data_IF_550218903553
#
_entry.id   IF_550218903553
#
_cell.length_a   1.000
_cell.length_b   1.000
_cell.length_c   1.000
_cell.angle_alpha   90.00
_cell.angle_beta   90.00
_cell.angle_gamma   90.00
#
_symmetry.space_group_name_H-M   'P 1'
#
loop_
_entity.id
_entity.type
_entity.pdbx_description
1 polymer ?
#
# COMPACT_ATOMS: atom_id res chain seq x y z
N UNK A 1 -29.14 -16.77 4.84
CA UNK A 1 -27.80 -16.45 5.22
C UNK A 1 -27.22 -15.54 4.87
N UNK A 2 -26.62 -14.80 5.90
CA UNK A 2 -25.78 -13.69 5.15
C UNK A 2 -24.13 -13.74 4.06
N UNK A 3 -23.97 -13.79 3.10
CA UNK A 3 -22.89 -14.19 2.15
C UNK A 3 -22.13 -13.30 2.70
N UNK A 4 -21.01 -13.69 1.73
CA UNK A 4 -19.60 -12.91 1.98
C UNK A 4 -20.08 -11.71 0.92
N UNK A 5 -20.51 -11.63 0.41
CA UNK A 5 -21.10 -10.24 -0.47
C UNK A 5 -22.06 -9.45 0.31
N UNK A 6 -22.69 -9.90 1.15
CA UNK A 6 -23.53 -9.15 2.21
C UNK A 6 -22.50 -8.10 3.21
N UNK A 7 -21.47 -8.67 3.79
CA UNK A 7 -20.22 -8.26 4.52
C UNK A 7 -19.65 -7.20 4.29
N UNK A 8 -19.56 -6.87 2.83
CA UNK A 8 -18.70 -6.09 1.91
C UNK A 8 -19.00 -4.90 2.03
N UNK A 9 -18.04 -3.85 2.11
CA UNK A 9 -18.41 -2.70 1.83
C UNK A 9 -18.08 -2.07 0.52
N UNK A 10 -18.36 -0.97 0.56
CA UNK A 10 -18.44 -0.32 -1.15
C UNK A 10 -17.04 -0.19 -1.50
N UNK A 11 -15.80 -0.51 -1.07
CA UNK A 11 -14.59 -0.57 -1.24
C UNK A 11 -14.40 -2.17 -1.63
N UNK A 12 -15.48 -2.98 -1.40
CA UNK A 12 -14.88 -4.51 -1.28
C UNK A 12 -14.15 -4.98 -0.16
N UNK A 13 -14.31 -4.02 0.69
CA UNK A 13 -13.64 -4.72 1.81
C UNK A 13 -14.24 -5.50 2.94
N UNK A 14 -14.16 -5.80 4.06
CA UNK A 14 -14.53 -6.70 5.35
C UNK A 14 -13.60 -6.41 6.22
N UNK A 15 -14.67 -6.15 7.61
CA UNK A 15 -13.73 -5.58 8.51
C UNK A 15 -13.50 -6.99 9.16
N UNK A 16 -12.21 -6.71 9.93
CA UNK A 16 -11.73 -8.21 11.17
C UNK A 16 -12.56 -8.56 11.65
N UNK A 17 -13.17 -7.42 12.31
CA UNK A 17 -14.10 -7.50 13.56
C UNK A 17 -15.35 -8.43 13.08
N UNK A 18 -15.71 -8.90 12.10
CA UNK A 18 -16.34 -10.33 11.51
C UNK A 18 -16.21 -10.86 11.03
N UNK A 19 -14.66 -11.51 11.57
CA UNK A 19 -13.78 -12.81 11.01
C UNK A 19 -12.87 -13.24 12.36
N UNK A 20 -13.59 -14.39 12.28
CA UNK A 20 -12.73 -15.23 13.38
C UNK A 20 -11.67 -16.41 13.21
N UNK A 21 -10.74 -15.54 13.22
CA UNK A 21 -9.23 -16.16 13.04
C UNK A 21 -8.79 -17.47 14.18
N UNK A 22 -8.50 -18.60 13.38
CA UNK A 22 -7.85 -19.97 13.95
C UNK A 22 -6.85 -19.98 14.97
N UNK A 23 -6.92 -20.16 16.11
CA UNK A 23 -5.53 -19.63 17.22
C UNK A 23 -4.60 -20.55 16.58
N UNK A 24 -4.79 -21.89 16.10
CA UNK A 24 -3.77 -22.35 15.78
C UNK A 24 -2.87 -22.40 14.63
N UNK A 25 -3.80 -21.83 13.17
CA UNK A 25 -3.26 -21.28 12.01
C UNK A 25 -3.94 -20.05 11.66
N UNK A 26 -2.98 -19.11 12.44
CA UNK A 26 -3.60 -17.60 12.00
C UNK A 26 -4.06 -17.27 10.62
N UNK A 27 -3.87 -18.08 9.31
CA UNK A 27 -4.54 -17.74 8.29
C UNK A 27 -5.92 -18.43 7.31
N UNK A 28 -6.19 -19.55 8.75
CA UNK A 28 -7.18 -20.14 8.62
C UNK A 28 -8.31 -19.03 8.53
N UNK A 29 -9.48 -17.87 7.88
CA UNK A 29 -10.03 -17.63 8.75
C UNK A 29 -11.97 -17.72 8.13
N UNK A 30 -12.69 -17.53 9.34
CA UNK A 30 -13.96 -17.86 9.06
C UNK A 30 -14.63 -16.61 8.98
N UNK A 31 -16.39 -16.37 8.37
CA UNK A 31 -17.04 -15.13 8.95
C UNK A 31 -17.72 -15.79 10.43
N UNK A 32 -17.45 -14.68 10.99
CA UNK A 32 -18.01 -15.04 12.82
C UNK A 32 -19.48 -15.50 12.48
N UNK A 33 -20.76 -14.61 11.44
CA UNK A 33 -22.29 -15.29 11.45
C UNK A 33 -22.54 -16.38 11.00
N UNK A 34 -21.40 -16.87 9.72
CA UNK A 34 -22.07 -18.10 9.07
C UNK A 34 -21.23 -18.94 9.35
N UNK A 35 -19.49 -19.08 9.81
CA UNK A 35 -18.58 -20.24 9.84
C UNK A 35 -17.97 -20.43 8.37
N UNK A 36 -18.47 -20.05 7.54
CA UNK A 36 -17.82 -19.74 5.93
C UNK A 36 -16.39 -19.75 6.39
N UNK A 37 -15.68 -20.87 5.51
CA UNK A 37 -13.73 -20.26 5.59
C UNK A 37 -14.27 -19.26 4.53
N UNK A 38 -13.05 -18.42 4.27
CA UNK A 38 -12.92 -17.54 3.59
C UNK A 38 -11.36 -17.18 3.75
N UNK A 39 -10.56 -16.62 2.33
CA UNK A 39 -9.31 -16.63 2.10
C UNK A 39 -8.59 -15.17 1.81
N UNK A 40 -7.89 -14.88 2.51
CA UNK A 40 -7.28 -13.18 1.93
C UNK A 40 -6.69 -13.19 0.75
N UNK A 41 -6.90 -11.86 -0.18
CA UNK A 41 -6.50 -11.81 -1.32
C UNK A 41 -4.97 -11.99 -1.13
N UNK A 42 -4.43 -12.25 -2.05
CA UNK A 42 -2.86 -12.73 -1.59
C UNK A 42 -1.86 -11.68 -2.05
N UNK A 43 -2.28 -9.93 -2.60
CA UNK A 43 -1.70 -9.04 -2.15
C UNK A 43 -1.36 -8.62 -0.71
N UNK A 44 -2.43 -8.80 0.08
CA UNK A 44 -2.34 -8.17 1.26
C UNK A 44 -2.43 -9.07 2.19
N UNK A 45 -1.15 -10.89 2.27
CA UNK A 45 -0.75 -11.61 3.00
C UNK A 45 0.19 -10.82 3.87
N UNK A 46 1.51 -10.04 3.40
CA UNK A 46 2.32 -9.18 4.89
C UNK A 46 1.54 -8.79 5.58
N UNK A 47 0.33 -7.35 5.27
CA UNK A 47 -0.05 -6.93 5.75
C UNK A 47 -1.30 -7.91 6.99
N UNK A 48 -1.81 -8.83 6.26
CA UNK A 48 -2.43 -9.97 7.21
C UNK A 48 -1.48 -10.48 8.58
N UNK A 49 0.01 -10.70 8.01
CA UNK A 49 0.91 -11.14 9.13
C UNK A 49 1.18 -10.57 10.23
N UNK A 50 1.10 -9.03 10.11
CA UNK A 50 1.35 -7.92 10.97
C UNK A 50 -0.20 -7.74 11.94
N UNK A 51 -1.30 -7.61 10.72
CA UNK A 51 -2.42 -6.81 11.85
C UNK A 51 -3.72 -7.78 12.96
N UNK A 52 -2.94 -8.98 11.87
CA UNK A 52 -3.84 -10.28 12.68
C UNK A 52 -3.09 -11.00 13.76
N UNK A 53 -1.46 -10.78 14.40
CA UNK A 53 -0.97 -10.46 15.59
C UNK A 53 -1.28 -9.26 16.20
N UNK A 54 -2.05 -8.15 15.90
CA UNK A 54 -1.88 -6.68 17.01
C UNK A 54 -3.55 -6.63 17.10
N UNK A 55 -3.60 -6.76 18.12
CA UNK A 55 -5.31 -6.60 18.45
C UNK A 55 -5.80 -5.35 18.50
N UNK A 56 -5.07 -4.66 18.64
CA UNK A 56 -5.44 -2.36 18.24
C UNK A 56 -5.09 -2.71 16.74
N UNK A 57 -4.35 -3.08 16.08
CA UNK A 57 -4.00 -2.83 14.26
C UNK A 57 -5.71 -3.58 13.77
N UNK A 58 -5.76 -5.32 14.50
CA UNK A 58 -6.88 -6.00 14.02
C UNK A 58 -8.26 -4.95 14.01
N UNK A 59 -8.49 -4.63 15.25
CA UNK A 59 -10.04 -3.54 15.27
C UNK A 59 -10.15 -2.77 14.46
N UNK A 60 -9.17 -1.91 13.73
CA UNK A 60 -9.26 -1.17 12.84
C UNK A 60 -9.26 -0.83 11.40
N UNK A 61 -8.57 -2.69 11.26
CA UNK A 61 -8.53 -3.04 9.98
C UNK A 61 -9.98 -3.47 8.86
N UNK A 62 -10.07 -3.44 8.27
CA UNK A 62 -10.37 -4.20 6.84
C UNK A 62 -9.59 -4.46 5.61
N UNK A 63 -10.17 -5.85 5.07
CA UNK A 63 -9.11 -6.58 4.54
C UNK A 63 -9.76 -7.00 2.82
N UNK A 64 -9.66 -6.82 2.14
CA UNK A 64 -9.99 -7.56 1.18
C UNK A 64 -9.81 -9.29 1.48
N UNK A 65 -10.95 -10.49 1.02
CA UNK A 65 -10.91 -11.38 1.31
C UNK A 65 -11.79 -11.79 -0.18
N UNK A 66 -11.42 -13.27 -0.17
CA UNK A 66 -11.88 -14.09 -1.39
C UNK A 66 -12.66 -15.25 -0.75
N UNK A 67 -13.86 -15.75 -1.70
CA UNK A 67 -14.23 -17.49 -1.27
C UNK A 67 -13.51 -18.34 -1.44
N UNK A 68 -12.37 -18.30 -2.20
CA UNK A 68 -11.56 -19.06 -3.05
C UNK A 68 -10.01 -18.96 -2.44
N UNK A 69 -9.07 -20.02 -2.53
CA UNK A 69 -7.74 -19.84 -1.65
C UNK A 69 -6.96 -19.45 -3.51
N UNK A 70 -6.54 -18.18 -2.96
CA UNK A 70 -5.61 -18.02 -4.48
C UNK A 70 -4.47 -17.43 -3.93
N UNK A 71 -3.30 -17.91 -4.73
CA UNK A 71 -1.80 -17.38 -4.58
C UNK A 71 -1.35 -16.32 -5.45
N UNK A 72 -0.21 -15.92 -4.84
CA UNK A 72 0.43 -14.72 -5.73
C UNK A 72 2.02 -15.74 -5.72
N UNK A 73 2.47 -16.12 -7.30
CA UNK A 73 4.18 -16.06 -7.48
C UNK A 73 4.29 -15.06 -8.00
N UNK A 74 5.57 -14.83 -7.24
CA UNK A 74 6.19 -13.09 -8.12
C UNK A 74 7.82 -13.68 -8.32
N UNK A 75 8.32 -13.04 -8.81
CA UNK A 75 10.01 -12.80 -8.73
C UNK A 75 10.29 -12.28 -7.82
N UNK A 76 11.56 -11.92 -7.30
CA UNK A 76 11.92 -10.72 -6.26
C UNK A 76 11.78 -9.53 -7.25
N UNK A 77 11.26 -8.46 -6.46
CA UNK A 77 11.38 -7.08 -6.46
C UNK A 77 12.34 -6.33 -6.03
N UNK A 78 12.74 -5.35 -7.54
CA UNK A 78 13.92 -4.40 -6.46
C UNK A 78 13.53 -3.03 -6.65
N UNK A 79 13.41 -2.49 -5.77
CA UNK A 79 13.39 -0.60 -5.34
C UNK A 79 13.41 0.28 -4.15
N UNK A 80 13.16 1.26 -4.54
CA UNK A 80 13.24 2.48 -3.22
C UNK A 80 12.47 1.71 -2.12
N UNK A 81 12.64 1.65 -1.09
CA UNK A 81 11.71 1.46 -0.01
C UNK A 81 10.65 2.30 0.44
N UNK A 82 9.74 2.45 1.14
CA UNK A 82 8.50 3.42 0.81
C UNK A 82 9.09 4.34 2.05
N UNK A 83 10.02 3.54 3.02
CA UNK A 83 10.20 4.55 4.49
C UNK A 83 11.42 6.07 3.72
N UNK A 84 12.26 5.63 2.90
CA UNK A 84 12.40 6.52 1.95
C UNK A 84 12.34 7.88 1.63
N UNK A 85 10.95 7.60 0.75
CA UNK A 85 10.27 7.90 0.24
C UNK A 85 9.11 9.21 1.27
N UNK A 86 8.74 8.56 2.33
CA UNK A 86 8.55 8.69 3.72
C UNK A 86 9.37 10.01 4.02
N UNK A 87 10.64 9.92 4.66
CA UNK A 87 11.48 10.10 5.29
C UNK A 87 12.03 11.99 4.04
N UNK A 88 11.73 11.59 3.26
CA UNK A 88 12.04 12.48 2.29
C UNK A 88 11.19 13.60 2.40
N UNK A 89 10.10 13.15 2.11
CA UNK A 89 8.44 13.70 2.25
C UNK A 89 8.01 14.49 3.37
N UNK A 90 8.53 13.89 4.59
CA UNK A 90 8.47 14.43 5.81
C UNK A 90 9.53 15.78 6.28
N UNK A 91 10.17 15.75 5.43
CA UNK A 91 11.01 17.57 5.06
C UNK A 91 10.81 18.33 4.66
N UNK A 92 8.90 17.77 3.89
CA UNK A 92 8.54 19.16 2.94
C UNK A 92 8.25 20.52 3.68
N UNK A 93 8.47 21.83 3.13
CA UNK A 93 8.13 22.54 3.95
C UNK A 93 6.12 22.52 3.79
N UNK A 94 5.83 23.23 5.00
CA UNK A 94 4.37 23.28 4.99
C UNK A 94 4.01 24.19 4.14
N UNK A 95 2.76 23.93 3.61
CA UNK A 95 1.75 24.38 2.16
C UNK A 95 2.48 24.33 1.34
N UNK A 96 3.18 23.22 0.86
CA UNK A 96 4.81 22.94 -0.45
C UNK A 96 3.62 21.46 -0.66
N UNK A 97 3.30 20.70 -1.86
CA UNK A 97 3.77 19.25 -2.33
C UNK A 97 4.98 19.20 -2.89
N UNK A 98 5.32 18.02 -2.25
CA UNK A 98 6.45 17.46 -2.86
C UNK A 98 6.47 16.37 -3.58
N UNK A 99 7.11 16.28 -4.78
CA UNK A 99 6.79 14.97 -5.51
C UNK A 99 8.10 14.64 -5.89
N UNK A 100 8.68 12.86 -5.12
CA UNK A 100 9.74 12.51 -5.59
C UNK A 100 9.34 11.56 -6.42
N UNK A 101 10.35 10.98 -7.73
CA UNK A 101 10.32 9.65 -8.02
C UNK A 101 11.58 9.19 -7.72
N UNK A 102 11.94 8.05 -7.60
CA UNK A 102 12.65 6.86 -7.62
C UNK A 102 12.75 5.99 -8.25
N UNK A 103 14.08 5.82 -9.24
CA UNK A 103 14.37 4.95 -9.71
C UNK A 103 15.06 4.33 -9.67
N UNK A 104 15.83 2.85 -9.39
CA UNK A 104 17.16 2.09 -9.78
C UNK A 104 18.35 2.84 -10.71
N UNK A 105 19.50 2.75 -10.47
CA UNK A 105 20.43 3.46 -11.39
C UNK A 105 20.43 1.91 -12.32
N UNK A 106 21.09 1.23 -11.76
CA UNK A 106 21.32 -0.23 -12.76
C UNK A 106 20.45 -1.11 -12.84
N UNK A 107 19.24 -1.02 -13.41
CA UNK A 107 18.46 -1.82 -13.72
C UNK A 107 18.84 -2.80 -14.66
N UNK A 108 19.57 -2.68 -15.30
CA UNK A 108 20.45 -3.50 -16.27
C UNK A 108 21.33 -5.03 -15.50
N UNK A 109 21.51 -4.83 -14.54
CA UNK A 109 22.22 -5.92 -13.65
C UNK A 109 21.32 -6.42 -12.70
N UNK A 110 20.46 -5.89 -12.30
CA UNK A 110 19.12 -6.48 -11.45
C UNK A 110 18.34 -6.88 -12.18
N UNK A 111 17.67 -6.50 -13.33
CA UNK A 111 16.92 -7.21 -14.72
C UNK A 111 17.17 -9.00 -14.41
N UNK A 112 18.26 -9.26 -14.18
CA UNK A 112 19.10 -10.84 -14.44
C UNK A 112 18.44 -11.64 -13.00
N UNK A 113 17.83 -10.88 -11.88
CA UNK A 113 17.51 -11.52 -10.56
C UNK A 113 15.99 -11.80 -10.42
N UNK A 114 15.57 -10.47 -10.94
CA UNK A 114 14.30 -10.16 -10.39
C UNK A 114 13.65 -8.95 -11.83
N UNK A 115 12.74 -8.62 -11.05
CA UNK A 115 11.97 -7.13 -11.56
C UNK A 115 12.84 -5.88 -11.18
N UNK A 116 12.96 -4.79 -11.51
CA UNK A 116 13.08 -3.37 -11.14
C UNK A 116 11.76 -2.71 -11.25
N UNK A 117 11.57 -2.09 -9.66
CA UNK A 117 10.06 -1.50 -9.41
C UNK A 117 10.50 0.64 -9.69
N UNK A 118 9.55 1.05 -10.03
CA UNK A 118 9.64 2.31 -10.32
C UNK A 118 8.53 3.03 -9.03
N UNK A 119 9.11 3.70 -8.07
CA UNK A 119 8.29 4.46 -6.73
C UNK A 119 8.29 5.73 -7.18
N UNK A 120 6.81 6.62 -7.12
CA UNK A 120 6.72 7.60 -6.89
C UNK A 120 6.10 7.50 -6.04
N UNK A 121 6.44 9.18 -4.67
CA UNK A 121 5.88 9.13 -4.10
C UNK A 121 5.08 10.89 -4.25
N UNK A 122 3.64 11.76 -3.89
CA UNK A 122 3.26 13.06 -3.58
C UNK A 122 3.52 12.83 -2.49
N UNK A 123 3.46 13.77 -1.38
CA UNK A 123 3.55 14.33 -0.50
C UNK A 123 2.86 15.69 0.05
N UNK A 124 1.61 16.11 0.44
CA UNK A 124 1.26 17.16 0.60
C UNK A 124 1.03 17.50 2.11
N UNK A 125 2.09 18.60 2.90
CA UNK A 125 1.88 18.91 4.11
C UNK A 125 1.16 20.21 4.45
N UNK A 126 0.47 20.59 5.34
CA UNK A 126 -0.22 21.37 6.26
C UNK A 126 0.19 21.11 7.58
N UNK A 127 -0.41 22.52 8.68
CA UNK A 127 -0.57 22.42 9.84
C UNK A 127 -1.12 21.41 10.60
N UNK A 128 -2.24 20.98 9.90
CA UNK A 128 -3.21 19.86 10.06
C UNK A 128 -2.85 18.34 9.72
N UNK A 129 -2.00 18.06 8.75
CA UNK A 129 -1.80 16.74 8.42
C UNK A 129 -0.48 16.39 7.33
N UNK A 130 -0.03 15.52 7.47
CA UNK A 130 0.62 14.95 6.22
C UNK A 130 -0.52 14.09 5.30
N UNK A 131 -0.44 13.86 4.47
CA UNK A 131 -1.23 13.18 3.25
C UNK A 131 0.21 12.49 2.10
N UNK A 132 0.20 11.28 2.13
CA UNK A 132 0.96 10.66 1.42
C UNK A 132 0.42 10.09 -0.06
N UNK A 133 1.15 10.35 -1.06
CA UNK A 133 -0.46 9.00 -2.11
C UNK A 133 1.18 8.26 -2.97
N UNK A 134 1.54 6.93 -2.63
CA UNK A 134 2.70 6.38 -3.48
C UNK A 134 2.12 5.85 -4.52
N UNK A 135 2.98 5.54 -5.64
CA UNK A 135 2.70 4.37 -6.32
C UNK A 135 3.68 3.55 -7.26
N UNK A 136 3.67 2.42 -6.74
CA UNK A 136 4.86 0.85 -7.37
C UNK A 136 4.43 0.57 -8.76
N UNK A 137 5.00 1.07 -9.79
CA UNK A 137 5.19 -0.02 -11.20
C UNK A 137 5.99 -1.08 -11.07
N UNK A 138 5.66 -2.15 -11.42
CA UNK A 138 7.35 -3.24 -12.28
C UNK A 138 6.59 -3.52 -13.22
N UNK A 139 7.29 -3.84 -14.44
CA UNK A 139 7.34 -3.91 -15.81
C UNK A 139 6.85 -5.56 -15.83
N UNK A 140 6.51 -6.52 -14.28
CA UNK A 140 5.90 -7.68 -14.22
C UNK A 140 4.31 -8.02 -14.08
N UNK A 141 3.71 -6.45 -13.88
CA UNK A 141 2.96 -6.40 -13.33
C UNK A 141 2.17 -5.52 -14.27
N UNK A 142 0.55 -5.83 -14.58
CA UNK A 142 0.09 -4.62 -15.31
C UNK A 142 -0.90 -3.95 -14.25
N UNK A 143 -0.91 -3.96 -13.10
CA UNK A 143 -1.03 -2.96 -12.03
C UNK A 143 -0.26 -2.22 -11.39
N UNK A 144 -0.51 -1.04 -11.09
CA UNK A 144 0.48 0.06 -10.06
C UNK A 144 -0.35 -0.14 -8.58
N UNK A 145 0.54 -0.53 -7.74
CA UNK A 145 0.27 -0.68 -6.42
C UNK A 145 0.38 0.81 -5.81
N UNK A 146 -0.68 1.29 -5.19
CA UNK A 146 -0.82 2.12 -4.78
C UNK A 146 -1.57 2.39 -3.02
N UNK A 147 -0.57 2.88 -1.95
CA UNK A 147 -0.79 3.42 -0.41
C UNK A 147 -1.11 5.06 -0.68
N UNK A 148 -2.03 5.18 0.25
CA UNK A 148 -2.37 6.51 0.81
C UNK A 148 -2.53 5.97 2.37
N UNK A 149 -2.22 7.70 2.45
CA UNK A 149 -2.47 7.91 4.30
C UNK A 149 -2.27 9.07 4.91
N UNK A 150 -2.76 9.46 5.81
CA UNK A 150 -2.80 10.59 6.43
C UNK A 150 -2.33 11.19 7.30
N UNK A 151 -1.89 11.66 8.09
CA UNK A 151 -1.66 11.83 9.89
C UNK A 151 -2.33 12.87 10.71
N UNK A 152 -2.40 12.36 12.06
CA UNK A 152 -3.17 13.41 12.65
C UNK A 152 -1.99 14.49 13.04
N UNK A 153 -2.28 16.00 12.59
CA UNK A 153 -1.39 17.03 12.51
C UNK A 153 -0.06 16.75 11.79
N UNK A 154 0.76 17.82 11.82
CA UNK A 154 1.79 17.81 10.75
C UNK A 154 3.08 16.97 11.26
N UNK A 155 3.43 15.24 12.33
CA UNK A 155 3.85 14.93 12.55
C UNK A 155 3.63 13.67 13.74
N UNK A 156 2.35 13.72 13.51
CA UNK A 156 1.85 12.64 15.00
C UNK A 156 1.34 11.20 13.82
N UNK A 157 0.33 10.37 14.35
CA UNK A 157 0.11 8.78 13.95
C UNK A 157 -0.29 8.94 12.43
N UNK A 158 -0.55 7.85 11.75
CA UNK A 158 -1.73 8.27 11.10
C UNK A 158 -3.35 7.78 11.69
N UNK A 159 -4.10 8.53 10.94
CA UNK A 159 -5.44 7.97 11.03
C UNK A 159 -6.37 7.61 9.88
N UNK A 160 -5.35 7.48 9.28
CA UNK A 160 -6.06 6.24 7.95
C UNK A 160 -4.90 6.21 7.01
N UNK A 161 -5.01 4.73 6.40
CA UNK A 161 -3.59 4.12 5.76
C UNK A 161 -4.48 2.98 4.78
N UNK A 162 -4.54 3.38 3.77
CA UNK A 162 -5.33 2.11 2.51
C UNK A 162 -4.18 1.44 1.72
N UNK A 163 -4.76 1.04 1.12
CA UNK A 163 -3.53 0.00 -0.12
C UNK A 163 -4.65 -0.49 -1.36
N UNK A 164 -4.54 0.16 -2.48
CA UNK A 164 -5.31 -0.76 -3.87
C UNK A 164 -4.24 -0.63 -4.98
N UNK A 165 -4.84 -1.57 -5.85
CA UNK A 165 -4.21 -1.57 -7.48
C UNK A 165 -5.03 -0.98 -8.15
N UNK A 166 -4.16 -0.14 -9.05
CA UNK A 166 -4.96 0.29 -10.58
C UNK A 166 -4.28 0.05 -11.77
N UNK A 167 -5.09 0.11 -13.04
CA UNK A 167 -4.82 0.24 -14.00
C UNK A 167 -4.36 1.91 -14.24
N UNK A 168 -3.27 1.37 -15.65
CA UNK A 168 -2.99 2.71 -15.91
C UNK A 168 -2.98 2.38 -17.72
N UNK A 169 -3.55 3.39 -18.28
CA UNK A 169 -3.12 3.81 -19.95
C UNK A 169 -1.64 3.88 -20.13
N UNK A 170 -1.14 3.26 -21.01
CA UNK A 170 0.09 3.85 -21.26
C UNK A 170 0.85 5.32 -21.58
N UNK A 171 -0.11 6.82 -21.46
CA UNK A 171 -0.22 7.88 -21.56
C UNK A 171 -0.45 8.34 -19.68
N UNK A 172 -1.17 7.57 -18.72
CA UNK A 172 -0.93 7.49 -17.62
C UNK A 172 0.18 7.19 -16.62
N UNK A 173 0.73 6.12 -17.58
CA UNK A 173 1.98 5.63 -16.86
C UNK A 173 3.47 7.01 -17.52
N UNK A 174 3.44 7.29 -18.58
CA UNK A 174 4.11 8.56 -18.84
C UNK A 174 3.93 9.53 -17.95
N UNK A 175 2.28 9.95 -17.92
CA UNK A 175 2.46 11.20 -16.64
C UNK A 175 3.15 10.98 -15.46
N UNK A 176 2.79 9.60 -14.80
CA UNK A 176 3.00 9.64 -13.34
C UNK A 176 4.48 8.99 -13.01
N UNK A 177 4.61 7.77 -14.08
CA UNK A 177 6.18 7.50 -13.68
C UNK A 177 7.27 8.51 -14.66
N UNK A 178 6.84 9.08 -15.72
CA UNK A 178 7.75 9.97 -16.35
C UNK A 178 7.82 11.31 -16.32
N UNK A 179 6.81 12.36 -15.54
CA UNK A 179 6.17 13.35 -15.31
C UNK A 179 5.98 13.85 -13.93
N UNK A 180 5.89 12.44 -13.03
CA UNK A 180 5.46 12.94 -11.35
C UNK A 180 3.95 13.44 -11.57
N UNK A 181 2.90 13.40 -12.22
CA UNK A 181 1.77 13.85 -12.62
C UNK A 181 1.07 12.85 -11.82
N UNK A 182 -0.18 13.44 -10.98
CA UNK A 182 -1.05 12.64 -10.48
C UNK A 182 -1.96 12.10 -11.34
N UNK A 183 -2.40 10.46 -11.48
CA UNK A 183 -3.22 10.15 -12.62
C UNK A 183 -3.93 9.41 -11.80
N UNK A 184 -5.87 9.52 -12.04
CA UNK A 184 -6.44 8.67 -11.17
C UNK A 184 -6.72 7.18 -10.91
N UNK A 185 -5.91 7.11 -12.13
CA UNK A 185 -5.55 5.48 -12.64
C UNK A 185 -7.69 5.00 -13.11
N UNK A 186 -7.48 3.86 -13.88
CA UNK A 186 -9.05 2.86 -13.66
C UNK A 186 -8.53 1.81 -12.73
N UNK A 187 -10.25 0.92 -12.91
CA UNK A 187 -10.33 -0.23 -11.80
C UNK A 187 -9.74 0.14 -10.68
N UNK A 188 -9.68 0.73 -10.12
CA UNK A 188 -8.94 1.05 -8.48
C UNK A 188 -9.99 -0.16 -7.65
N UNK A 189 -8.69 -0.87 -7.19
CA UNK A 189 -9.78 -2.20 -6.30
C UNK A 189 -8.36 -1.98 -5.17
N UNK A 190 -9.34 -1.60 -4.22
CA UNK A 190 -8.63 -1.79 -2.62
C UNK A 190 -8.46 -2.85 -1.96
N UNK A 191 -7.79 -3.01 -1.32
CA UNK A 191 -7.04 -4.23 -0.80
C UNK A 191 -6.99 -4.27 0.56
N UNK A 192 -6.58 -3.56 1.26
CA UNK A 192 -6.60 -2.92 2.71
C UNK A 192 -6.89 -1.69 3.58
N UNK A 193 -7.34 -1.34 4.10
CA UNK A 193 -7.95 -0.40 4.81
C UNK A 193 -7.73 -0.20 6.63
N UNK A 194 -7.09 0.58 6.82
CA UNK A 194 -6.98 1.23 8.76
C UNK A 194 -7.38 2.38 8.80
N UNK A 195 -8.30 2.65 9.78
CA UNK A 195 -9.21 4.18 9.70
C UNK A 195 -8.90 4.08 11.70
N UNK A 196 -8.21 4.70 12.25
CA UNK A 196 -8.11 4.73 13.12
C UNK A 196 -6.92 5.43 13.82
N UNK A 197 -6.00 5.26 14.87
CA UNK A 197 -4.81 5.61 15.49
C UNK A 197 -3.56 4.29 15.13
N UNK A 198 -2.98 5.03 14.14
CA UNK A 198 -1.89 3.82 13.53
C UNK A 198 -0.46 4.77 14.17
N UNK A 199 0.14 4.04 14.57
CA UNK A 199 1.60 4.69 14.99
C UNK A 199 2.69 4.56 13.62
N UNK A 200 3.22 5.73 13.88
CA UNK A 200 4.00 5.79 12.92
C UNK A 200 4.84 4.40 12.41
N UNK A 201 5.84 3.80 12.78
CA UNK A 201 6.71 2.46 12.50
C UNK A 201 5.61 1.25 12.28
N UNK A 202 3.81 1.35 12.47
CA UNK A 202 3.54 0.30 12.25
C UNK A 202 2.77 0.64 10.69
N UNK A 203 2.36 1.83 10.53
CA UNK A 203 2.57 2.58 8.77
C UNK A 203 3.27 2.45 8.47
N UNK A 204 4.35 2.38 8.39
CA UNK A 204 5.48 1.84 7.31
C UNK A 204 5.63 0.63 7.25
N UNK A 205 5.93 -0.33 8.33
CA UNK A 205 5.82 -1.76 8.35
C UNK A 205 4.12 -2.05 7.08
N UNK A 206 3.48 -1.92 7.41
CA UNK A 206 2.10 -1.92 6.75
C UNK A 206 2.21 -1.69 4.93
N UNK A 207 3.20 -0.76 4.92
CA UNK A 207 3.29 0.08 3.35
C UNK A 207 4.58 -0.62 2.93
N UNK A 208 5.19 -1.44 3.28
CA UNK A 208 6.67 -1.91 3.29
C UNK A 208 5.93 -3.24 3.26
N UNK A 209 5.21 -4.36 3.67
CA UNK A 209 4.64 -5.24 3.91
C UNK A 209 3.30 -5.21 2.70
N UNK A 210 2.89 -4.07 2.06
CA UNK A 210 1.67 -4.47 0.76
C UNK A 210 2.99 -4.12 -0.64
N UNK A 211 3.79 -2.90 -0.30
CA UNK A 211 4.40 -2.83 -2.17
C UNK A 211 4.88 -4.38 -1.68
N UNK A 212 5.15 -4.61 -3.14
CA UNK A 212 6.12 -5.65 -3.78
C UNK A 212 7.59 -5.35 -3.72
N UNK A 213 8.55 -4.50 -3.63
CA UNK A 213 9.93 -3.61 -3.16
C UNK A 213 10.23 -4.42 -2.11
N UNK A 214 11.33 -5.36 -2.80
CA UNK A 214 12.32 -6.20 -1.46
C UNK A 214 13.21 -4.87 -1.09
N UNK A 215 13.88 -4.35 -0.13
CA UNK A 215 14.93 -3.72 0.22
C UNK A 215 16.16 -4.13 0.14
N UNK A 216 16.66 -3.04 -0.93
CA UNK A 216 17.88 -3.33 -0.91
C UNK A 216 18.88 -1.80 -0.77
N UNK A 217 20.10 -2.01 -0.64
CA UNK A 217 21.01 -0.98 0.16
C UNK A 217 21.48 -0.33 -1.33
N UNK A 218 20.58 -0.55 -2.67
CA UNK A 218 21.30 0.10 -3.55
C UNK A 218 20.89 1.81 -3.97
N UNK A 219 22.01 2.23 -4.60
CA UNK A 219 22.32 3.27 -5.18
C UNK A 219 20.75 4.03 -6.04
N UNK A 220 20.50 5.25 -5.66
CA UNK A 220 19.08 5.47 -6.67
C UNK A 220 18.99 6.81 -7.12
N UNK A 221 18.78 7.06 -8.34
CA UNK A 221 18.16 7.96 -8.63
C UNK A 221 16.91 8.66 -8.29
N UNK A 222 16.82 9.98 -7.85
CA UNK A 222 15.92 10.84 -7.01
C UNK A 222 15.65 12.28 -7.85
N UNK A 223 14.50 12.50 -8.36
CA UNK A 223 14.28 13.69 -8.94
C UNK A 223 12.92 14.18 -7.90
N UNK A 224 13.47 15.24 -7.56
CA UNK A 224 12.36 15.97 -6.69
C UNK A 224 11.61 17.46 -7.16
N UNK A 225 10.53 17.52 -7.35
CA UNK A 225 9.45 18.69 -7.42
C UNK A 225 9.09 19.23 -6.33
N UNK A 226 9.04 20.61 -6.11
CA UNK A 226 8.47 21.16 -5.10
C UNK A 226 7.50 21.94 -5.69
N UNK A 227 5.99 21.91 -4.89
CA UNK A 227 4.86 23.49 -6.10
C UNK A 227 4.50 23.64 -4.08
N UNK A 228 3.76 24.49 -4.79
CA UNK A 228 3.34 25.80 -3.62
C UNK A 228 1.66 25.17 -3.88
N UNK A 229 0.94 25.02 -2.59
CA UNK A 229 -0.51 24.33 -2.63
C UNK A 229 -1.05 25.55 -3.26
#
# INVERSE_FOLDING_TARGET
>A
MTTLEELRDEDGLISLNEIDIDPLWHRNLFLKRTGQQVYLEPRVYGVADIVLQRPDLSSITKLRLNPDRRGLKGAPVFGVPFRVGFAKASSAHPGYILKSMYKLIDEQSFRKYGYCATLVAHVQKSSEYIQIETWQFTEAFPETFYIHGITIGGSGPFKHLDGATMNHTPADFESLFTNGTKVKGDSYAKHFRLDGVIEMPDAIALAEAYLPGEQLNAEYFETDTESKI
#
